data_IF_056486626757
#
_entry.id   IF_056486626757
#
_cell.length_a   1.000
_cell.length_b   1.000
_cell.length_c   1.000
_cell.angle_alpha   90.00
_cell.angle_beta   90.00
_cell.angle_gamma   90.00
#
_symmetry.space_group_name_H-M   'P 1'
#
loop_
_entity.id
_entity.type
_entity.pdbx_description
1 polymer ?
#
# COMPACT_ATOMS: atom_id res chain seq x y z
N UNK A 1 8.20 -25.29 -24.49
CA UNK A 1 9.29 -23.99 -24.21
C UNK A 1 8.95 -22.75 -24.29
N UNK A 2 7.26 -22.25 -25.35
CA UNK A 2 6.84 -20.98 -25.27
C UNK A 2 5.74 -21.24 -24.34
N UNK A 3 5.13 -22.34 -24.54
CA UNK A 3 4.16 -22.11 -23.25
C UNK A 3 3.96 -22.04 -22.25
N UNK A 4 4.98 -22.88 -21.41
CA UNK A 4 5.73 -22.71 -20.46
C UNK A 4 6.40 -21.33 -19.90
N UNK A 5 6.40 -20.44 -20.78
CA UNK A 5 7.12 -19.27 -20.54
C UNK A 5 6.01 -18.40 -20.33
N UNK A 6 5.06 -18.70 -21.29
CA UNK A 6 3.86 -17.46 -20.89
C UNK A 6 2.75 -17.75 -19.91
N UNK A 7 3.03 -19.26 -19.26
CA UNK A 7 2.55 -19.59 -18.14
C UNK A 7 2.94 -19.10 -16.84
N UNK A 8 4.43 -19.23 -16.96
CA UNK A 8 5.22 -18.66 -15.57
C UNK A 8 5.26 -16.60 -16.11
N UNK A 9 5.07 -16.10 -17.16
CA UNK A 9 4.64 -14.81 -17.28
C UNK A 9 3.25 -14.27 -16.51
N UNK A 10 2.31 -15.36 -16.82
CA UNK A 10 0.51 -14.81 -16.26
C UNK A 10 1.18 -15.26 -14.68
N UNK A 11 1.89 -16.55 -14.15
CA UNK A 11 1.57 -16.64 -13.06
C UNK A 11 2.70 -15.41 -12.09
N UNK A 12 3.84 -14.66 -12.89
CA UNK A 12 4.59 -13.85 -11.86
C UNK A 12 3.27 -11.95 -11.92
N UNK A 13 2.82 -12.38 -13.31
CA UNK A 13 1.34 -11.55 -13.28
C UNK A 13 1.16 -11.35 -11.94
N UNK A 14 0.01 -12.13 -11.39
CA UNK A 14 -1.18 -12.64 -10.78
C UNK A 14 -0.24 -12.42 -9.53
N UNK A 15 0.76 -12.85 -9.11
CA UNK A 15 1.35 -13.47 -7.60
C UNK A 15 2.08 -11.77 -7.19
N UNK A 16 2.42 -10.52 -8.00
CA UNK A 16 2.98 -9.73 -7.77
C UNK A 16 1.73 -8.44 -7.31
N UNK A 17 0.91 -9.04 -6.56
CA UNK A 17 -0.80 -7.96 -6.44
C UNK A 17 -0.25 -7.66 -4.64
N UNK A 18 0.61 -7.75 -3.90
CA UNK A 18 0.58 -7.29 -2.91
C UNK A 18 0.71 -6.44 -2.46
N UNK A 19 -0.57 -5.04 -2.40
CA UNK A 19 -0.47 -3.86 -2.11
C UNK A 19 -0.88 -4.16 -1.00
N UNK A 20 0.13 -3.25 0.38
CA UNK A 20 0.30 -3.04 1.72
C UNK A 20 -0.54 -1.94 2.47
N UNK A 21 -1.13 -1.61 2.99
CA UNK A 21 -2.05 -0.62 3.46
C UNK A 21 -1.92 -0.55 5.04
N UNK A 22 -1.52 0.93 5.49
CA UNK A 22 -0.81 1.05 7.07
C UNK A 22 -2.10 2.07 7.18
N UNK A 23 -2.91 1.84 8.00
CA UNK A 23 -4.03 3.07 8.26
C UNK A 23 -3.27 3.30 10.12
N UNK A 24 -3.35 4.79 10.17
CA UNK A 24 -3.07 5.17 11.88
C UNK A 24 -4.45 5.38 12.56
N UNK A 25 -5.07 5.54 13.46
CA UNK A 25 -5.51 6.12 14.70
C UNK A 25 -5.47 7.01 15.67
N UNK A 26 -5.81 7.73 16.05
CA UNK A 26 -5.49 8.25 17.32
C UNK A 26 -6.45 7.42 18.52
N UNK A 27 -5.46 7.61 19.79
CA UNK A 27 -6.42 6.87 20.68
C UNK A 27 -7.73 7.15 21.06
N UNK A 28 -8.85 7.98 20.26
CA UNK A 28 -10.26 8.15 19.98
C UNK A 28 -10.81 6.92 18.76
N UNK A 29 -9.99 6.31 18.14
CA UNK A 29 -10.30 5.93 17.18
C UNK A 29 -10.67 6.58 15.91
N UNK A 30 -10.10 7.72 16.09
CA UNK A 30 -10.19 8.69 14.52
C UNK A 30 -9.06 8.17 13.88
N UNK A 31 -8.99 7.97 12.03
CA UNK A 31 -7.79 8.18 10.88
C UNK A 31 -7.31 9.35 11.07
N UNK A 32 -6.00 9.36 11.72
CA UNK A 32 -4.92 10.59 11.20
C UNK A 32 -4.10 10.10 10.10
N UNK A 33 -3.81 9.08 9.58
CA UNK A 33 -3.20 8.93 8.49
C UNK A 33 -3.35 7.42 7.85
N UNK A 34 -2.54 7.36 6.52
CA UNK A 34 -3.19 6.27 6.00
C UNK A 34 -1.82 6.04 4.83
N UNK A 35 -1.20 5.26 4.96
CA UNK A 35 -0.07 4.87 3.82
C UNK A 35 -0.42 4.07 2.75
N UNK A 36 -0.18 3.68 1.69
CA UNK A 36 -0.79 2.46 0.34
C UNK A 36 0.52 2.97 -0.02
N UNK A 37 1.09 1.08 -0.13
CA UNK A 37 2.35 0.78 -0.71
C UNK A 37 1.32 0.00 -1.97
N UNK A 38 1.46 0.38 -3.25
CA UNK A 38 1.11 -0.23 -4.63
C UNK A 38 2.80 -0.83 -5.38
N UNK A 39 2.29 -2.08 -5.45
CA UNK A 39 3.34 -2.90 -6.35
C UNK A 39 2.94 -3.18 -7.66
N UNK A 40 3.66 -1.75 -8.16
CA UNK A 40 3.69 -1.84 -10.11
C UNK A 40 4.08 -3.33 -10.01
N UNK A 41 3.48 -3.63 -11.62
CA UNK A 41 4.25 -4.76 -11.70
C UNK A 41 5.61 -5.23 -12.56
N UNK A 42 5.93 -4.45 -12.80
CA UNK A 42 7.43 -4.39 -13.47
C UNK A 42 8.25 -2.80 -13.09
N UNK A 43 7.76 -2.07 -12.90
CA UNK A 43 8.34 -0.66 -13.09
C UNK A 43 7.70 0.51 -11.57
N UNK A 44 8.61 0.77 -11.27
CA UNK A 44 8.02 1.77 -10.12
C UNK A 44 7.61 0.82 -8.91
N UNK A 45 7.50 0.61 -7.72
CA UNK A 45 6.80 0.08 -6.56
C UNK A 45 6.98 1.82 -5.83
N UNK A 46 5.23 2.32 -5.45
CA UNK A 46 5.76 3.26 -4.54
C UNK A 46 4.60 3.00 -3.56
N UNK A 47 5.30 4.01 -2.55
CA UNK A 47 4.07 4.10 -1.38
C UNK A 47 3.91 5.14 -1.48
N UNK A 48 2.36 5.57 -1.68
CA UNK A 48 1.06 6.90 -1.36
C UNK A 48 1.14 7.03 -0.07
N UNK A 49 1.86 7.93 1.17
CA UNK A 49 1.22 8.46 2.36
C UNK A 49 0.09 9.79 2.20
N UNK A 50 -0.51 10.18 2.79
CA UNK A 50 -1.23 10.41 3.60
C UNK A 50 -1.77 10.54 4.77
N UNK A 51 -1.84 12.06 5.63
CA UNK A 51 -1.87 12.31 7.10
C UNK A 51 -1.74 13.45 8.14
N UNK A 52 -2.47 13.59 8.47
CA UNK A 52 -2.55 15.30 9.80
C UNK A 52 -2.07 14.58 10.54
N UNK A 53 -1.99 15.60 11.56
CA UNK A 53 -2.02 15.37 12.92
C UNK A 53 -3.26 16.09 13.73
N UNK A 54 -3.81 15.05 14.23
CA UNK A 54 -4.83 15.17 15.39
C UNK A 54 -4.48 16.39 16.12
N UNK A 55 -5.36 17.93 15.94
CA UNK A 55 -4.48 18.34 17.36
C UNK A 55 -5.59 18.47 18.21
N UNK A 56 -6.41 17.89 18.56
CA UNK A 56 -7.80 17.82 19.74
C UNK A 56 -6.55 17.85 21.00
N UNK A 57 -6.45 18.81 21.74
CA UNK A 57 -5.97 18.35 22.98
C UNK A 57 -4.54 19.42 22.97
N UNK A 58 -3.82 20.02 21.98
CA UNK A 58 -3.00 20.73 21.58
C UNK A 58 -2.66 22.13 22.76
N UNK A 59 -3.70 22.46 22.66
CA UNK A 59 -3.69 23.68 23.33
C UNK A 59 -4.56 23.52 25.19
N UNK A 60 -4.65 22.36 26.03
CA UNK A 60 -5.00 22.00 26.66
C UNK A 60 -3.49 21.44 28.12
#
# INVERSE_FOLDING_TARGET
MKLSALIALVATVILTGCASSVTTFDSHGRMIGSCKAQTGFIIAGGAGCSGSANQEGRDR
#
